data_IF_870371073260
#
_entry.id   IF_870371073260
#
_cell.length_a   1.000
_cell.length_b   1.000
_cell.length_c   1.000
_cell.angle_alpha   90.00
_cell.angle_beta   90.00
_cell.angle_gamma   90.00
#
_symmetry.space_group_name_H-M   'P 1'
#
loop_
_entity.id
_entity.type
_entity.pdbx_description
1 polymer ?
#
# COMPACT_ATOMS: atom_id res chain seq x y z
N UNK A 1 22.67 32.62 12.17
CA UNK A 1 23.76 32.12 10.54
C UNK A 1 22.88 32.57 9.55
N UNK A 2 23.50 32.57 8.30
CA UNK A 2 23.02 33.67 6.97
C UNK A 2 22.55 32.27 6.19
N UNK A 3 21.17 31.79 6.53
CA UNK A 3 20.35 32.14 4.50
C UNK A 3 21.16 31.16 3.34
N UNK A 4 20.59 30.46 3.15
CA UNK A 4 19.91 30.20 1.88
C UNK A 4 18.90 29.08 1.73
N UNK A 5 17.61 28.91 1.36
CA UNK A 5 17.23 29.74 0.37
C UNK A 5 17.31 29.79 -1.35
N UNK A 6 16.55 27.83 -1.71
CA UNK A 6 15.89 28.81 -3.16
C UNK A 6 16.59 27.68 -4.07
N UNK A 7 16.00 27.20 -4.77
CA UNK A 7 16.21 26.38 -6.39
C UNK A 7 14.91 26.07 -6.69
N UNK A 8 14.49 27.25 -7.93
CA UNK A 8 13.57 27.27 -8.53
C UNK A 8 13.70 26.67 -10.13
N UNK A 9 12.53 25.91 -10.46
CA UNK A 9 11.93 25.83 -11.72
C UNK A 9 12.93 26.34 -12.82
N UNK A 10 13.59 25.57 -13.51
CA UNK A 10 14.33 24.85 -14.25
C UNK A 10 14.43 23.76 -15.26
N UNK A 11 12.96 23.42 -16.13
CA UNK A 11 12.99 22.23 -16.55
C UNK A 11 12.03 22.07 -18.01
N UNK A 12 11.75 23.51 -18.21
CA UNK A 12 11.17 24.07 -19.45
C UNK A 12 12.41 24.95 -20.21
N UNK A 13 13.10 24.42 -21.02
CA UNK A 13 13.55 24.66 -21.87
C UNK A 13 15.31 23.50 -22.51
N UNK A 14 14.87 22.85 -22.83
CA UNK A 14 16.18 22.16 -23.76
C UNK A 14 15.60 21.06 -24.97
N UNK A 15 15.34 21.36 -25.93
CA UNK A 15 14.92 20.91 -27.36
C UNK A 15 15.63 21.94 -28.33
N UNK A 16 16.53 21.17 -28.92
CA UNK A 16 17.36 21.62 -30.08
C UNK A 16 18.61 22.68 -29.70
N UNK A 17 19.81 22.13 -29.90
CA UNK A 17 20.52 22.46 -30.51
C UNK A 17 21.94 21.36 -30.33
N UNK A 18 22.06 20.57 -31.53
CA UNK A 18 23.13 20.06 -31.66
C UNK A 18 24.57 20.31 -31.13
N UNK A 19 25.06 18.71 -31.05
CA UNK A 19 26.56 18.87 -31.54
C UNK A 19 27.93 19.05 -30.36
N UNK A 20 27.80 18.87 -29.28
CA UNK A 20 29.58 18.09 -29.33
C UNK A 20 29.16 17.11 -28.11
N UNK A 21 30.55 16.24 -29.02
CA UNK A 21 30.58 14.84 -28.28
C UNK A 21 31.90 14.53 -27.37
N UNK A 22 31.25 14.58 -26.27
CA UNK A 22 32.62 14.33 -25.02
C UNK A 22 31.72 13.80 -23.94
N UNK A 23 32.32 12.32 -24.34
CA UNK A 23 32.88 11.60 -22.79
C UNK A 23 30.93 10.83 -21.72
N UNK A 24 29.92 11.41 -22.40
CA UNK A 24 28.82 10.80 -21.21
C UNK A 24 28.60 9.59 -21.50
N UNK A 25 28.93 8.79 -20.51
CA UNK A 25 28.60 7.29 -20.13
C UNK A 25 27.08 7.35 -20.07
N UNK A 26 26.23 6.88 -20.80
CA UNK A 26 25.12 6.62 -20.39
C UNK A 26 24.79 6.30 -18.65
N UNK A 27 24.38 6.67 -18.05
CA UNK A 27 23.87 6.26 -17.03
C UNK A 27 22.81 5.47 -17.88
N UNK A 28 23.07 4.03 -17.91
CA UNK A 28 21.84 2.97 -18.00
C UNK A 28 21.45 3.33 -16.70
N UNK A 29 20.07 4.13 -16.95
CA UNK A 29 19.04 3.91 -15.93
C UNK A 29 18.52 2.60 -15.63
N UNK A 30 19.03 2.24 -14.80
CA UNK A 30 18.39 0.87 -14.35
C UNK A 30 17.16 1.24 -13.61
N UNK A 31 15.83 -0.09 -14.12
CA UNK A 31 14.94 -0.10 -13.62
C UNK A 31 15.02 0.14 -12.48
N UNK A 32 14.21 1.05 -11.28
CA UNK A 32 13.71 1.32 -10.28
C UNK A 32 13.55 -0.19 -10.21
N UNK A 33 13.96 -1.05 -8.94
CA UNK A 33 13.61 -2.30 -8.23
C UNK A 33 13.12 -2.09 -6.66
N UNK A 34 12.19 -2.12 -6.68
CA UNK A 34 11.49 -2.85 -5.13
C UNK A 34 11.47 -4.09 -4.36
N UNK A 35 10.86 -4.51 -3.78
CA UNK A 35 10.41 -5.59 -3.07
C UNK A 35 9.49 -5.39 -2.22
N UNK A 36 8.67 -6.91 -2.22
CA UNK A 36 7.27 -6.50 -1.81
C UNK A 36 7.01 -7.61 -1.16
N UNK A 37 6.17 -8.24 -0.17
CA UNK A 37 5.64 -9.17 0.60
C UNK A 37 4.46 -8.93 0.10
N UNK A 38 4.12 -10.65 -0.31
CA UNK A 38 2.58 -10.33 -0.69
C UNK A 38 1.68 -11.70 0.09
N UNK A 39 1.10 -11.41 0.39
CA UNK A 39 0.24 -12.78 1.30
C UNK A 39 -0.91 -13.55 0.83
N UNK A 40 -0.51 -14.98 0.41
CA UNK A 40 -0.81 -15.88 -0.79
C UNK A 40 -2.03 -16.77 -0.23
N UNK A 41 -3.54 -16.61 -0.83
CA UNK A 41 -4.62 -17.52 -0.87
C UNK A 41 -3.95 -18.48 -1.55
N UNK A 42 -4.33 -19.44 -0.77
CA UNK A 42 -4.34 -21.39 -1.34
C UNK A 42 -5.85 -21.12 -2.17
N UNK A 43 -6.74 -20.46 -2.70
CA UNK A 43 -8.03 -20.42 -3.33
C UNK A 43 -7.95 -19.73 -4.52
N UNK A 44 -7.02 -18.56 -4.47
CA UNK A 44 -6.50 -17.51 -5.57
C UNK A 44 -5.36 -17.50 -5.27
N UNK A 45 -4.25 -18.31 -5.78
CA UNK A 45 -3.07 -18.23 -5.73
C UNK A 45 -2.52 -16.85 -6.76
N UNK A 46 -1.68 -16.17 -6.03
CA UNK A 46 -0.73 -15.13 -6.65
C UNK A 46 -0.50 -15.92 -8.41
N UNK A 47 -0.54 -15.07 -9.55
CA UNK A 47 0.17 -14.88 -10.70
C UNK A 47 0.86 -13.94 -10.52
N UNK A 48 2.18 -13.76 -11.56
CA UNK A 48 2.75 -12.93 -12.24
C UNK A 48 2.33 -12.22 -13.41
N UNK A 49 1.44 -13.05 -13.79
CA UNK A 49 0.69 -12.54 -15.17
C UNK A 49 -0.46 -11.59 -14.80
N UNK A 50 -1.03 -11.52 -13.83
CA UNK A 50 -1.73 -10.89 -13.69
C UNK A 50 -1.67 -9.06 -14.30
N UNK A 51 -2.69 -8.71 -14.81
CA UNK A 51 -3.08 -7.57 -15.52
C UNK A 51 -2.33 -6.46 -14.38
N UNK A 52 -2.69 -6.64 -13.23
CA UNK A 52 -2.22 -5.32 -12.14
C UNK A 52 -0.90 -5.58 -11.80
N UNK A 53 0.00 -6.97 -12.22
CA UNK A 53 1.54 -7.21 -12.03
C UNK A 53 2.11 -6.93 -12.94
N UNK A 54 1.53 -7.05 -14.58
CA UNK A 54 2.56 -6.55 -15.90
C UNK A 54 2.49 -5.08 -15.67
N UNK A 55 0.56 -4.71 -16.21
CA UNK A 55 0.70 -3.25 -16.23
C UNK A 55 1.29 -2.53 -15.83
N UNK A 56 1.35 -2.70 -14.34
CA UNK A 56 2.22 -1.66 -13.29
C UNK A 56 3.65 -1.64 -13.83
N UNK A 57 4.21 -2.44 -13.87
CA UNK A 57 5.60 -2.23 -14.58
C UNK A 57 5.73 -1.59 -15.65
N UNK A 58 4.92 -1.98 -16.65
CA UNK A 58 4.99 -1.27 -18.10
C UNK A 58 4.51 0.06 -17.68
N UNK A 59 4.15 0.29 -17.13
CA UNK A 59 3.83 1.59 -16.97
C UNK A 59 4.65 2.96 -16.31
N UNK A 60 5.02 2.47 -15.19
CA UNK A 60 5.88 3.03 -14.14
C UNK A 60 7.49 2.62 -14.56
N UNK A 61 8.05 1.90 -15.56
CA UNK A 61 9.09 1.42 -15.69
C UNK A 61 9.98 0.81 -14.58
N UNK A 62 9.11 0.43 -13.21
CA UNK A 62 9.65 -0.09 -12.27
C UNK A 62 9.39 -1.62 -12.70
N UNK A 63 10.69 -2.38 -11.73
CA UNK A 63 10.49 -3.91 -11.70
C UNK A 63 9.79 -3.78 -10.09
N UNK A 64 8.99 -5.14 -9.72
CA UNK A 64 8.22 -5.56 -8.73
C UNK A 64 8.96 -6.85 -8.37
N UNK A 65 10.02 -6.94 -7.14
CA UNK A 65 10.81 -8.57 -7.02
C UNK A 65 9.76 -8.79 -6.13
N UNK A 66 8.57 -9.65 -6.31
CA UNK A 66 7.53 -10.06 -5.10
C UNK A 66 8.04 -11.40 -4.46
N UNK A 67 8.09 -11.41 -3.09
CA UNK A 67 8.18 -12.49 -2.64
C UNK A 67 6.71 -12.69 -2.00
N UNK A 68 6.32 -14.40 -2.54
CA UNK A 68 5.13 -14.84 -2.16
C UNK A 68 5.00 -15.88 -1.64
N UNK A 69 4.04 -15.41 -0.24
CA UNK A 69 4.47 -16.05 1.28
C UNK A 69 2.93 -16.89 1.29
N UNK A 70 2.74 -17.97 1.97
CA UNK A 70 1.24 -18.63 2.31
C UNK A 70 0.76 -17.52 3.50
N UNK A 71 -0.43 -17.18 3.21
CA UNK A 71 -0.95 -16.52 4.17
C UNK A 71 -1.02 -16.92 6.05
N UNK A 72 -0.77 -18.55 5.79
CA UNK A 72 -0.92 -18.63 7.36
C UNK A 72 0.94 -18.66 7.76
N UNK A 73 1.76 -18.20 7.03
CA UNK A 73 3.04 -17.93 7.69
C UNK A 73 3.39 -16.39 7.40
N UNK A 74 2.69 -15.83 6.90
CA UNK A 74 2.31 -13.99 6.23
C UNK A 74 2.77 -13.40 7.98
N UNK A 75 2.10 -13.37 8.60
CA UNK A 75 2.03 -12.82 9.80
C UNK A 75 3.91 -13.28 10.59
N UNK A 76 4.08 -14.17 10.83
CA UNK A 76 5.23 -14.71 11.31
C UNK A 76 6.51 -13.91 10.55
N UNK A 77 6.79 -14.29 9.23
CA UNK A 77 7.21 -13.45 8.39
C UNK A 77 7.74 -12.04 8.67
N UNK A 78 6.39 -11.45 8.53
CA UNK A 78 6.58 -9.74 8.74
C UNK A 78 6.84 -9.29 10.50
N UNK A 79 6.43 -10.35 11.20
CA UNK A 79 6.72 -9.81 12.62
C UNK A 79 8.41 -10.06 12.76
N UNK A 80 9.06 -11.41 12.21
CA UNK A 80 10.37 -11.73 11.94
C UNK A 80 11.72 -10.33 11.34
N UNK A 81 10.63 -10.02 9.95
CA UNK A 81 11.63 -9.02 9.20
C UNK A 81 11.70 -7.55 9.72
N UNK A 82 10.42 -7.22 10.53
CA UNK A 82 10.32 -5.99 11.33
C UNK A 82 10.75 -5.81 12.76
N UNK A 83 11.05 -7.00 13.24
CA UNK A 83 11.87 -7.34 14.76
C UNK A 83 13.36 -7.18 14.63
N UNK A 84 13.75 -7.62 13.36
CA UNK A 84 15.14 -8.24 12.90
C UNK A 84 16.00 -6.49 11.89
N UNK A 85 14.94 -6.37 11.21
CA UNK A 85 15.66 -4.89 10.47
C UNK A 85 16.48 -5.74 9.10
N UNK A 86 16.15 -7.41 8.68
CA UNK A 86 17.02 -8.05 8.27
C UNK A 86 16.21 -8.60 7.40
N UNK A 87 16.22 -8.23 5.63
CA UNK A 87 15.48 -8.97 4.78
C UNK A 87 14.40 -8.56 4.91
N UNK A 88 14.00 -7.31 5.50
CA UNK A 88 12.83 -6.69 5.03
C UNK A 88 12.22 -5.98 3.74
N UNK A 89 11.21 -5.84 3.08
CA UNK A 89 11.05 -5.55 1.86
C UNK A 89 10.80 -4.03 2.05
N UNK A 90 10.67 -3.55 0.78
CA UNK A 90 10.02 -2.28 0.87
C UNK A 90 8.97 -1.86 0.82
N UNK A 91 7.72 -2.97 0.66
CA UNK A 91 6.83 -2.86 0.95
C UNK A 91 6.11 -3.89 1.87
N UNK A 92 5.46 -3.63 2.77
CA UNK A 92 4.76 -5.22 3.05
C UNK A 92 2.98 -4.72 2.82
N UNK A 93 2.53 -5.77 1.77
CA UNK A 93 1.39 -5.65 1.66
C UNK A 93 0.18 -6.38 2.67
N UNK A 94 -0.89 -5.72 2.84
CA UNK A 94 -1.96 -6.44 3.61
C UNK A 94 -1.71 -6.37 5.15
N UNK A 95 -1.36 -5.64 5.70
CA UNK A 95 -0.53 -4.90 7.19
C UNK A 95 -1.10 -4.23 7.35
N UNK A 96 -1.34 -3.49 8.69
CA UNK A 96 -2.06 -2.50 9.75
C UNK A 96 -1.05 -2.48 10.64
N UNK A 97 -1.16 -1.58 11.35
CA UNK A 97 -0.78 -0.71 12.32
C UNK A 97 -1.72 -1.44 14.22
N UNK A 98 -2.22 -2.06 13.56
CA UNK A 98 -2.88 -3.46 14.90
C UNK A 98 -2.18 -4.20 15.43
N UNK A 99 -2.33 -4.83 16.72
CA UNK A 99 -1.24 -5.40 17.43
C UNK A 99 0.21 -4.96 17.45
N UNK A 100 1.34 -5.63 17.75
CA UNK A 100 2.76 -5.67 17.58
C UNK A 100 2.98 -4.58 16.84
N UNK A 101 2.57 -4.46 15.53
CA UNK A 101 3.08 -3.65 14.28
C UNK A 101 2.60 -1.60 14.76
N UNK A 102 1.97 -1.61 15.78
CA UNK A 102 2.10 -0.19 16.45
C UNK A 102 3.15 -0.09 17.20
N UNK A 103 3.39 -1.09 18.30
CA UNK A 103 4.78 -1.03 18.75
C UNK A 103 5.88 -0.71 17.73
N UNK A 104 6.15 -1.64 16.98
CA UNK A 104 7.13 -1.70 16.04
C UNK A 104 7.20 -0.25 15.13
N UNK A 105 6.22 0.04 14.22
CA UNK A 105 6.27 1.29 14.16
C UNK A 105 6.37 2.80 14.62
N UNK A 106 6.07 2.78 16.00
CA UNK A 106 6.86 3.63 17.13
C UNK A 106 8.04 3.47 17.27
N UNK A 107 8.74 2.47 17.33
CA UNK A 107 9.87 2.51 17.32
C UNK A 107 10.96 2.64 15.84
N UNK A 108 9.98 3.00 15.21
CA UNK A 108 10.77 3.34 13.71
C UNK A 108 11.37 1.79 12.54
N UNK A 109 10.57 1.02 12.81
CA UNK A 109 10.83 -0.22 12.14
C UNK A 109 9.51 -0.06 10.61
N UNK A 110 8.98 0.89 10.72
CA UNK A 110 7.71 1.33 9.62
C UNK A 110 7.47 2.65 9.55
N UNK A 111 8.08 3.53 8.29
CA UNK A 111 8.18 4.56 8.28
C UNK A 111 6.80 5.64 7.90
N UNK A 112 6.78 6.57 9.01
CA UNK A 112 5.63 7.22 8.80
C UNK A 112 5.15 8.25 7.55
N UNK A 113 4.27 6.96 7.11
CA UNK A 113 3.96 7.76 5.39
C UNK A 113 2.95 9.36 5.47
N UNK A 114 2.31 9.29 6.82
CA UNK A 114 2.11 10.68 7.23
C UNK A 114 2.73 12.00 7.35
N UNK A 115 4.16 11.41 7.03
CA UNK A 115 5.08 12.47 6.97
C UNK A 115 5.20 13.13 5.23
N UNK A 116 5.28 12.14 4.48
CA UNK A 116 5.43 12.64 3.11
C UNK A 116 4.09 12.66 2.65
N UNK A 117 2.82 13.84 2.70
CA UNK A 117 1.98 13.80 2.21
C UNK A 117 1.68 14.32 0.86
N UNK A 118 3.16 14.78 0.54
CA UNK A 118 3.71 15.18 -1.27
C UNK A 118 4.19 13.55 -2.20
N UNK A 119 4.56 12.74 -1.36
CA UNK A 119 4.69 11.22 -1.91
C UNK A 119 3.45 10.35 -2.64
N UNK A 120 2.08 10.54 -2.13
CA UNK A 120 0.34 10.39 -2.13
C UNK A 120 -0.30 11.21 -2.62
N UNK A 121 -0.27 11.80 -3.76
CA UNK A 121 -1.19 12.82 -3.85
C UNK A 121 -2.30 12.42 -4.20
N UNK A 122 -2.40 11.62 -5.29
CA UNK A 122 -3.56 11.14 -5.92
C UNK A 122 -4.24 9.89 -4.38
N UNK A 123 -3.85 9.45 -3.37
CA UNK A 123 -4.55 9.06 -2.49
C UNK A 123 -4.79 10.01 -1.43
N UNK A 124 -4.25 10.99 -1.11
CA UNK A 124 -4.67 12.40 -0.21
C UNK A 124 -5.95 13.19 -1.01
N UNK A 125 -6.03 13.06 -2.41
CA UNK A 125 -7.38 13.49 -3.27
C UNK A 125 -8.35 12.48 -3.07
N UNK A 126 -8.23 11.47 -3.45
CA UNK A 126 -9.44 10.74 -3.09
C UNK A 126 -9.78 10.60 -1.91
N UNK A 127 -9.11 10.40 -0.29
CA UNK A 127 -9.56 10.73 0.70
C UNK A 127 -10.55 11.82 0.92
N UNK A 128 -10.53 12.80 0.23
CA UNK A 128 -10.97 14.65 0.38
C UNK A 128 -12.66 14.37 -0.68
N UNK A 129 -12.75 13.57 -1.97
CA UNK A 129 -13.03 13.25 -2.58
C UNK A 129 -14.39 12.20 -2.02
N UNK A 130 -14.12 11.06 -1.18
CA UNK A 130 -15.13 10.50 -0.48
C UNK A 130 -15.42 10.99 0.75
N UNK A 131 -14.65 12.33 1.41
CA UNK A 131 -15.11 12.38 2.77
C UNK A 131 -14.30 11.33 3.81
N UNK A 132 -13.26 11.18 3.81
CA UNK A 132 -12.71 9.81 4.09
C UNK A 132 -11.71 10.55 5.61
N UNK A 133 -11.73 11.52 5.50
CA UNK A 133 -10.87 12.22 5.89
C UNK A 133 -10.53 11.64 7.87
N UNK A 134 -11.78 11.97 8.28
CA UNK A 134 -11.66 11.33 9.63
C UNK A 134 -11.44 10.00 10.01
N UNK A 135 -11.80 9.04 8.66
CA UNK A 135 -11.31 7.60 8.96
C UNK A 135 -10.07 7.14 8.87
N UNK A 136 -9.28 8.29 7.97
CA UNK A 136 -7.93 7.79 8.16
C UNK A 136 -7.20 8.61 9.33
N UNK A 137 -7.94 9.72 9.65
CA UNK A 137 -6.85 10.08 11.03
C UNK A 137 -6.89 9.17 12.24
N UNK A 138 -8.36 8.48 12.36
CA UNK A 138 -8.49 7.80 13.46
C UNK A 138 -7.36 6.78 13.20
N UNK A 139 -6.57 6.23 12.34
CA UNK A 139 -5.50 5.05 12.05
C UNK A 139 -4.26 5.56 12.64
N UNK A 140 -3.75 7.22 12.83
CA UNK A 140 -2.91 7.49 13.28
C UNK A 140 -2.74 7.19 15.05
N UNK A 141 -1.15 6.50 14.83
CA UNK A 141 -1.14 5.97 16.32
C UNK A 141 -0.52 7.53 17.44
N UNK A 142 -0.33 6.76 18.51
CA UNK A 142 -0.21 7.75 19.57
C UNK A 142 0.79 9.23 19.94
N UNK A 143 1.53 9.34 18.46
CA UNK A 143 2.39 10.07 18.03
C UNK A 143 1.90 11.06 17.44
N UNK A 144 0.84 10.74 16.75
CA UNK A 144 0.19 11.64 15.91
C UNK A 144 0.08 11.00 14.30
N UNK A 145 0.76 10.14 14.08
CA UNK A 145 1.61 9.71 12.51
C UNK A 145 0.71 8.23 12.25
N UNK A 146 0.56 8.06 11.03
CA UNK A 146 -0.18 7.06 9.76
C UNK A 146 0.82 6.83 9.51
N UNK A 147 0.91 4.92 9.48
CA UNK A 147 2.27 4.42 8.83
C UNK A 147 1.66 3.35 7.78
N UNK A 148 0.53 3.49 7.28
CA UNK A 148 0.12 2.77 6.23
C UNK A 148 -1.25 3.36 5.55
N UNK A 149 -1.10 3.25 4.14
CA UNK A 149 -1.85 3.35 2.98
C UNK A 149 -3.04 2.68 3.79
N UNK A 150 -4.55 3.03 4.06
CA UNK A 150 -5.59 2.05 4.05
C UNK A 150 -6.81 1.83 2.43
N UNK A 151 -7.04 1.02 2.48
CA UNK A 151 -8.20 0.45 1.12
C UNK A 151 -9.22 1.61 1.40
N UNK A 152 -9.89 2.85 0.20
CA UNK A 152 -10.60 3.85 0.23
C UNK A 152 -11.83 2.95 -0.27
N UNK A 153 -13.29 3.46 0.69
CA UNK A 153 -14.29 3.19 0.19
C UNK A 153 -15.19 4.35 -0.01
N UNK A 154 -16.02 4.76 -1.37
CA UNK A 154 -16.99 5.56 -1.54
C UNK A 154 -18.40 5.08 -0.97
N UNK A 155 -18.74 3.75 -0.83
CA UNK A 155 -19.95 3.35 -0.71
C UNK A 155 -19.42 2.41 0.68
N UNK A 156 -19.68 2.38 1.92
CA UNK A 156 -19.50 1.35 2.91
C UNK A 156 -19.65 0.21 2.59
N UNK A 157 -18.82 -0.68 2.30
CA UNK A 157 -18.76 -2.67 2.11
C UNK A 157 -18.68 -2.93 3.35
N UNK A 158 -20.24 -3.79 2.91
CA UNK A 158 -20.74 -4.79 4.22
C UNK A 158 -20.15 -6.28 3.62
N UNK A 159 -19.00 -6.87 4.02
CA UNK A 159 -18.93 -8.17 3.66
C UNK A 159 -19.25 -9.47 4.71
N UNK A 160 -20.41 -9.04 5.27
CA UNK A 160 -21.41 -10.00 5.56
C UNK A 160 -22.97 -9.77 6.74
N UNK A 161 -23.70 -10.31 7.04
CA UNK A 161 -24.74 -10.75 6.67
C UNK A 161 -25.34 -12.14 7.49
N UNK A 162 -26.70 -12.03 7.66
CA UNK A 162 -27.44 -13.13 8.58
C UNK A 162 -27.77 -13.60 6.53
N UNK A 163 -27.30 -15.00 5.99
CA UNK A 163 -28.15 -15.50 5.14
C UNK A 163 -29.08 -16.82 5.44
N UNK A 164 -30.38 -16.88 5.30
CA UNK A 164 -31.25 -17.74 5.76
C UNK A 164 -31.71 -18.23 4.81
N UNK A 165 -32.30 -20.00 4.44
CA UNK A 165 -32.50 -20.40 3.69
C UNK A 165 -34.56 -20.41 4.06
N UNK A 166 -34.52 -19.81 3.19
CA UNK A 166 -36.31 -19.03 3.12
C UNK A 166 -37.26 -20.42 2.80
N UNK A 167 -36.81 -20.55 1.79
CA UNK A 167 -37.62 -21.61 1.33
C UNK A 167 -37.47 -22.98 2.30
N UNK A 168 -36.58 -23.17 3.58
CA UNK A 168 -37.03 -24.76 4.87
C UNK A 168 -37.58 -23.45 5.84
N UNK A 169 -37.73 -22.02 5.76
CA UNK A 169 -38.85 -21.53 7.14
C UNK A 169 -40.19 -21.94 6.26
N UNK A 170 -40.36 -21.62 4.95
CA UNK A 170 -41.56 -21.82 3.78
C UNK A 170 -41.87 -22.91 4.34
N UNK A 171 -41.11 -24.37 3.93
CA UNK A 171 -41.62 -25.70 4.05
C UNK A 171 -41.89 -25.63 5.02
N UNK A 172 -41.28 -25.84 6.31
CA UNK A 172 -41.70 -26.06 7.82
C UNK A 172 -42.38 -25.27 8.95
N UNK A 173 -43.28 -24.25 8.15
CA UNK A 173 -43.64 -23.33 8.09
C UNK A 173 -43.63 -22.45 10.02
N UNK A 174 -42.15 -22.33 9.16
CA UNK A 174 -41.47 -21.73 10.47
C UNK A 174 -41.22 -19.90 10.46
N UNK A 175 -41.80 -18.88 10.95
CA UNK A 175 -41.42 -17.46 11.01
C UNK A 175 -39.91 -16.96 11.15
N UNK A 176 -39.24 -15.95 10.14
CA UNK A 176 -38.02 -15.43 10.07
C UNK A 176 -37.63 -15.27 11.78
N UNK A 177 -36.90 -15.58 12.07
CA UNK A 177 -36.07 -15.38 13.61
C UNK A 177 -35.74 -14.01 13.96
N UNK A 178 -36.02 -12.99 14.73
CA UNK A 178 -36.03 -12.03 15.11
C UNK A 178 -34.95 -11.48 16.73
N UNK A 179 -34.41 -12.63 16.97
CA UNK A 179 -33.02 -12.92 18.09
C UNK A 179 -32.27 -13.69 17.73
N UNK A 180 -30.78 -13.54 17.88
CA UNK A 180 -30.52 -14.93 18.65
C UNK A 180 -31.01 -15.90 19.43
#
# INVERSE_FOLDING_TARGET
MKKVLGITLVLVTCVLLGVSAQGAKEQVVKPLEFSVFYSDNATLPFKDTWLTVTEIQKRTGVKVNWEIIPIADYKTKVSLALNTGTNAPDVILYQSTKGENAALALNGAIVPISDYPEWTPHFNARVKEFGLENDVDLLKLKDGKRYYMPALFDVPFYDGGLILREDLLKKYNLPVPKTF
#
